data_IF_665758460723
#
_entry.id   IF_665758460723
#
_cell.length_a   1.000
_cell.length_b   1.000
_cell.length_c   1.000
_cell.angle_alpha   90.00
_cell.angle_beta   90.00
_cell.angle_gamma   90.00
#
_symmetry.space_group_name_H-M   'P 1'
#
loop_
_entity.id
_entity.type
_entity.pdbx_description
1 polymer ?
#
# COMPACT_ATOMS: atom_id res chain seq x y z
N UNK A 1 2.22 3.23 -8.69
CA UNK A 1 3.23 4.02 -9.03
C UNK A 1 4.83 3.43 -9.11
N UNK A 2 5.41 3.74 -9.86
CA UNK A 2 7.04 3.44 -10.27
C UNK A 2 7.68 3.62 -9.00
N UNK A 3 8.79 3.20 -8.94
CA UNK A 3 10.14 3.55 -7.67
C UNK A 3 10.73 4.40 -7.75
N UNK A 4 10.98 4.95 -8.61
CA UNK A 4 11.09 6.45 -9.22
C UNK A 4 10.69 7.15 -8.52
N UNK A 5 9.53 7.78 -8.77
CA UNK A 5 8.06 8.58 -7.90
C UNK A 5 8.96 9.30 -6.83
N UNK A 6 8.60 10.24 -6.82
CA UNK A 6 8.89 10.98 -5.26
C UNK A 6 7.99 11.16 -4.13
N UNK A 7 8.08 11.16 -2.86
CA UNK A 7 7.28 10.98 -2.28
C UNK A 7 6.02 11.98 -2.35
N UNK A 8 6.61 13.54 -2.37
CA UNK A 8 5.65 14.45 -3.24
C UNK A 8 3.98 13.71 -4.25
N UNK A 9 4.62 12.79 -4.91
CA UNK A 9 4.09 11.94 -5.93
C UNK A 9 3.16 10.98 -5.60
N UNK A 10 3.37 10.29 -4.80
CA UNK A 10 3.07 9.27 -3.47
C UNK A 10 1.55 9.82 -2.62
N UNK A 11 2.36 10.86 -1.93
CA UNK A 11 1.04 11.41 -1.16
C UNK A 11 -0.14 12.19 -2.23
N UNK A 12 -0.10 12.68 -3.15
CA UNK A 12 -0.59 13.01 -4.16
C UNK A 12 -1.84 12.17 -4.42
N UNK A 13 -1.11 10.78 -4.57
CA UNK A 13 -1.63 9.42 -5.50
C UNK A 13 -2.76 8.99 -4.10
N UNK A 14 -2.19 8.98 -2.68
CA UNK A 14 -2.91 8.36 -1.72
C UNK A 14 -3.75 9.31 -1.38
N UNK A 15 -3.91 10.51 -2.17
CA UNK A 15 -5.04 11.57 -1.40
C UNK A 15 -6.23 11.64 -2.49
N UNK A 16 -5.86 11.14 -3.82
CA UNK A 16 -6.69 10.59 -5.02
C UNK A 16 -7.39 9.43 -5.05
N UNK A 17 -6.63 8.45 -4.35
CA UNK A 17 -7.41 7.23 -4.53
C UNK A 17 -7.94 6.97 -2.82
N UNK A 18 -7.92 7.82 -2.01
CA UNK A 18 -8.51 7.95 -0.48
C UNK A 18 -8.23 6.78 -0.01
N UNK A 19 -7.04 5.98 -0.10
CA UNK A 19 -7.07 4.38 0.89
C UNK A 19 -6.12 4.66 1.73
N UNK A 20 -5.49 6.09 1.89
CA UNK A 20 -4.48 6.27 3.08
C UNK A 20 -3.02 5.14 2.82
N UNK A 21 -2.68 4.51 1.36
CA UNK A 21 -1.94 3.69 1.30
C UNK A 21 -1.68 4.03 -0.35
N UNK A 22 -0.50 3.28 -0.86
CA UNK A 22 -0.20 3.64 -2.29
C UNK A 22 0.91 2.47 -2.58
N UNK A 23 0.48 1.59 -3.99
CA UNK A 23 1.29 0.38 -4.03
C UNK A 23 2.72 1.08 -5.23
N UNK A 24 3.86 0.85 -4.74
CA UNK A 24 4.90 0.68 -5.77
C UNK A 24 5.01 -0.21 -6.32
N UNK A 25 5.38 -0.03 -7.82
CA UNK A 25 5.13 -1.25 -8.52
C UNK A 25 6.69 -1.07 -9.89
N UNK A 26 7.38 -2.12 -10.40
CA UNK A 26 7.78 -2.14 -11.59
C UNK A 26 7.26 -1.99 -12.59
N UNK A 27 8.11 -2.17 -14.36
CA UNK A 27 7.30 -1.88 -15.02
C UNK A 27 6.19 -2.86 -15.87
N UNK A 28 6.36 -3.97 -15.48
CA UNK A 28 5.31 -5.09 -15.30
C UNK A 28 4.08 -5.36 -14.41
N UNK A 29 3.83 -4.13 -13.95
CA UNK A 29 3.04 -4.17 -12.73
C UNK A 29 3.01 -5.03 -11.44
N UNK A 30 4.28 -5.57 -11.15
CA UNK A 30 4.71 -6.58 -9.99
C UNK A 30 4.95 -5.53 -8.71
N UNK A 31 4.42 -6.19 -7.85
CA UNK A 31 4.29 -5.09 -6.50
C UNK A 31 5.43 -5.51 -5.72
N UNK A 32 6.81 -3.69 -5.97
CA UNK A 32 7.63 -3.23 -5.09
C UNK A 32 8.11 -3.05 -3.61
N UNK A 33 6.43 -2.79 -3.63
CA UNK A 33 6.71 -2.14 -2.14
C UNK A 33 5.28 -1.19 -2.25
N UNK A 34 4.79 -1.21 -0.80
CA UNK A 34 4.10 -0.26 -0.09
C UNK A 34 4.08 0.91 0.84
N UNK A 35 3.76 1.93 0.65
CA UNK A 35 3.95 3.42 1.08
C UNK A 35 2.36 3.89 1.57
N UNK A 36 1.87 4.29 3.23
CA UNK A 36 0.60 4.28 3.54
C UNK A 36 1.31 6.00 4.77
N UNK A 37 0.39 6.38 5.68
CA UNK A 37 -0.04 6.97 6.12
C UNK A 37 1.53 6.89 7.57
N UNK A 38 0.72 5.67 8.09
CA UNK A 38 1.67 4.92 9.13
C UNK A 38 3.34 5.39 8.63
N UNK A 39 3.70 5.20 7.37
CA UNK A 39 4.99 5.53 6.55
C UNK A 39 5.38 7.16 6.60
N UNK A 40 4.04 7.49 6.03
CA UNK A 40 4.20 9.07 6.00
C UNK A 40 4.70 9.67 7.55
N UNK A 41 3.76 9.12 8.54
CA UNK A 41 4.70 9.79 9.92
C UNK A 41 5.48 9.62 10.45
N UNK A 42 5.86 8.49 10.24
CA UNK A 42 7.54 8.45 10.20
C UNK A 42 8.24 8.72 9.50
N UNK A 43 8.40 8.83 8.28
CA UNK A 43 9.41 9.52 6.94
C UNK A 43 9.39 11.16 7.28
N UNK A 44 8.35 11.80 7.74
CA UNK A 44 8.30 13.15 7.84
C UNK A 44 8.97 13.59 9.59
N UNK A 45 9.14 12.46 10.28
CA UNK A 45 9.76 12.64 11.80
C UNK A 45 11.54 12.17 11.09
N UNK A 46 12.01 12.03 10.04
CA UNK A 46 12.94 11.82 9.72
C UNK A 46 13.69 13.59 9.48
N UNK A 47 14.96 13.41 9.93
CA UNK A 47 16.09 14.61 9.55
C UNK A 47 15.97 14.57 8.52
N UNK A 48 15.81 15.93 7.78
CA UNK A 48 16.73 16.17 6.17
C UNK A 48 16.09 15.46 5.18
N UNK A 49 14.49 14.70 5.24
CA UNK A 49 13.89 14.44 4.56
C UNK A 49 13.26 15.38 3.64
N UNK A 50 13.13 14.94 2.05
CA UNK A 50 13.25 16.05 1.55
C UNK A 50 12.02 15.52 0.47
N UNK A 51 10.59 16.00 0.60
CA UNK A 51 9.35 15.67 -0.04
C UNK A 51 9.23 15.40 -1.59
N UNK A 52 10.13 16.62 -2.06
CA UNK A 52 10.25 16.71 -3.75
C UNK A 52 11.09 15.73 -3.97
N UNK A 53 12.57 15.31 -3.35
CA UNK A 53 13.68 14.95 -4.14
C UNK A 53 13.24 13.71 -3.35
N UNK A 54 13.17 13.10 -2.40
CA UNK A 54 13.03 11.67 -2.06
C UNK A 54 11.98 10.46 -2.60
N UNK A 55 13.40 9.34 -3.39
CA UNK A 55 12.29 8.56 -4.06
C UNK A 55 11.78 7.79 -3.24
N UNK A 56 10.32 7.24 -3.39
CA UNK A 56 9.95 6.24 -3.09
C UNK A 56 10.35 4.98 -2.46
N UNK A 57 11.72 4.75 -3.54
CA UNK A 57 11.92 3.06 -3.57
C UNK A 57 12.44 3.40 -1.97
N UNK A 58 13.18 4.21 -1.54
CA UNK A 58 14.29 4.75 -0.30
C UNK A 58 12.89 4.81 0.91
N UNK A 59 11.77 5.00 1.06
CA UNK A 59 10.96 4.97 2.00
C UNK A 59 9.69 4.03 1.94
N UNK A 60 9.32 3.23 0.96
CA UNK A 60 8.56 2.22 0.74
C UNK A 60 8.60 1.15 2.29
N UNK A 61 7.81 0.60 2.42
CA UNK A 61 7.96 -0.93 3.08
C UNK A 61 8.12 -2.01 1.89
N UNK A 62 8.99 -2.25 1.65
CA UNK A 62 9.27 -3.91 1.46
C UNK A 62 8.30 -4.75 1.24
N UNK A 63 8.31 -5.77 0.15
CA UNK A 63 7.30 -6.98 0.71
C UNK A 63 6.28 -6.50 1.58
N UNK A 64 5.33 -6.00 1.10
CA UNK A 64 4.15 -5.80 1.96
C UNK A 64 3.52 -6.97 2.53
N UNK A 65 2.70 -6.99 3.42
CA UNK A 65 1.65 -8.20 3.15
C UNK A 65 0.60 -8.26 2.21
N UNK A 66 0.02 -8.87 1.67
CA UNK A 66 -0.76 -8.99 0.17
C UNK A 66 -1.59 -9.87 0.51
N UNK A 67 -2.82 -10.29 -0.32
CA UNK A 67 -3.67 -11.13 -0.42
C UNK A 67 -3.99 -11.61 -2.04
N UNK A 68 -4.14 -12.88 -2.49
CA UNK A 68 -4.31 -13.37 -3.98
C UNK A 68 -5.23 -12.37 -3.94
N UNK A 69 -5.95 -12.10 -5.35
CA UNK A 69 -7.26 -11.70 -6.16
C UNK A 69 -8.19 -12.81 -5.72
N UNK A 70 -8.12 -14.21 -5.59
CA UNK A 70 -9.01 -14.97 -5.67
C UNK A 70 -9.38 -15.55 -4.30
N UNK A 71 -8.99 -14.86 -3.47
CA UNK A 71 -9.05 -15.34 -1.83
C UNK A 71 -10.17 -14.58 -1.14
N UNK A 72 -11.03 -15.20 -0.13
CA UNK A 72 -11.65 -14.76 0.32
C UNK A 72 -11.82 -13.55 1.25
N UNK A 73 -12.45 -12.59 0.91
CA UNK A 73 -12.81 -11.78 1.90
C UNK A 73 -12.72 -11.57 3.35
N UNK A 74 -13.21 -12.98 4.13
CA UNK A 74 -12.93 -13.48 5.49
C UNK A 74 -11.29 -13.14 5.70
N UNK A 75 -10.53 -13.77 4.45
CA UNK A 75 -9.26 -14.36 4.70
C UNK A 75 -8.45 -12.98 4.63
N UNK A 76 -8.98 -11.84 4.05
CA UNK A 76 -8.35 -10.53 3.64
C UNK A 76 -8.63 -9.84 5.19
N UNK A 77 -9.40 -10.03 5.76
CA UNK A 77 -9.83 -9.87 7.02
C UNK A 77 -9.34 -10.31 8.45
N UNK A 78 -8.75 -11.39 8.56
CA UNK A 78 -7.44 -11.95 9.44
C UNK A 78 -6.33 -11.92 8.92
N UNK A 79 -5.86 -12.15 8.07
CA UNK A 79 -4.67 -11.32 7.46
C UNK A 79 -4.51 -9.78 8.34
N UNK A 80 -5.49 -8.84 8.04
CA UNK A 80 -5.61 -7.31 8.47
C UNK A 80 -6.06 -7.71 9.81
N UNK A 81 -6.23 -8.43 10.82
CA UNK A 81 -6.07 -8.61 12.37
C UNK A 81 -5.02 -8.64 12.97
N UNK A 82 -4.43 -10.07 11.93
CA UNK A 82 -2.97 -10.90 12.30
C UNK A 82 -2.00 -9.83 11.92
N UNK A 83 -1.82 -8.96 11.13
CA UNK A 83 -0.69 -8.37 11.39
C UNK A 83 -0.95 -6.59 11.99
N UNK A 84 -2.08 -6.49 12.20
CA UNK A 84 -2.75 -5.24 12.80
C UNK A 84 -2.46 -4.03 11.80
N UNK A 85 -3.38 -4.72 10.42
CA UNK A 85 -3.10 -3.49 9.61
C UNK A 85 -4.18 -2.75 8.98
N UNK A 86 -4.73 -1.78 8.75
CA UNK A 86 -5.87 -1.12 7.97
C UNK A 86 -6.52 -1.69 6.58
N UNK A 87 -5.19 -1.97 5.69
CA UNK A 87 -5.27 -2.37 4.12
C UNK A 87 -4.29 -3.06 4.05
N UNK A 88 -4.77 -4.03 2.47
CA UNK A 88 -4.02 -4.81 2.13
C UNK A 88 -4.19 -4.67 0.59
N UNK A 89 -2.93 -4.74 0.10
CA UNK A 89 -2.39 -4.97 -1.65
C UNK A 89 -3.20 -6.47 -1.98
N UNK A 90 -3.99 -6.73 -3.29
CA UNK A 90 -4.67 -7.11 -4.21
C UNK A 90 -3.58 -7.82 -5.06
N UNK A 91 -3.18 -8.89 -5.11
CA UNK A 91 -2.40 -9.56 -6.09
C UNK A 91 -2.72 -10.42 -7.09
N UNK A 92 -2.66 -10.83 -8.46
CA UNK A 92 -2.70 -11.99 -9.10
C UNK A 92 -1.71 -12.87 -8.58
N UNK A 93 -2.07 -13.91 -9.27
CA UNK A 93 -0.73 -15.35 -9.32
C UNK A 93 0.97 -14.71 -10.04
N UNK A 94 0.96 -13.85 -10.79
CA UNK A 94 2.00 -13.22 -11.38
C UNK A 94 2.70 -12.35 -10.33
N UNK A 95 2.24 -12.13 -9.29
CA UNK A 95 2.06 -10.84 -8.47
C UNK A 95 2.09 -9.19 -8.94
N UNK A 96 0.97 -8.96 -9.86
CA UNK A 96 0.58 -7.69 -10.60
C UNK A 96 -0.21 -7.26 -9.61
N UNK A 97 -0.02 -6.05 -9.21
CA UNK A 97 -1.00 -5.56 -8.44
C UNK A 97 -2.16 -4.94 -9.12
N UNK A 98 -3.49 -6.06 -8.90
CA UNK A 98 -5.09 -5.66 -9.18
C UNK A 98 -5.81 -4.82 -8.57
N UNK A 99 -5.69 -4.97 -7.16
CA UNK A 99 -6.90 -3.55 -6.12
C UNK A 99 -5.79 -3.36 -5.03
N UNK A 100 -6.67 -3.34 -4.39
CA UNK A 100 -6.29 -3.03 -2.85
C UNK A 100 -7.47 -3.10 -2.12
N UNK A 101 -7.64 -3.55 -0.65
CA UNK A 101 -8.44 -3.26 0.18
C UNK A 101 -8.29 -2.70 1.39
N UNK A 102 -9.08 -1.88 1.81
CA UNK A 102 -9.24 -1.56 3.41
C UNK A 102 -10.20 -2.16 4.37
N UNK A 103 -9.99 -2.42 5.87
CA UNK A 103 -11.27 -2.54 6.08
C UNK A 103 -12.63 -2.19 6.62
N UNK A 104 -12.44 -0.67 6.12
CA UNK A 104 -13.76 -0.13 6.14
C UNK A 104 -14.42 -0.86 4.92
N UNK A 105 -14.32 -1.47 3.84
CA UNK A 105 -14.64 -1.42 2.52
C UNK A 105 -15.30 -3.97 3.10
N UNK A 106 -14.51 -3.68 4.12
CA UNK A 106 -14.74 -5.65 4.89
C UNK A 106 -16.22 -4.92 5.56
N UNK A 107 -15.99 -4.37 6.50
CA UNK A 107 -17.19 -3.76 7.48
C UNK A 107 -18.21 -3.06 6.28
N UNK A 108 -18.04 -2.53 5.36
CA UNK A 108 -19.60 -2.04 4.29
C UNK A 108 -19.74 -3.36 3.94
N UNK A 109 -18.92 -4.37 3.42
CA UNK A 109 -19.51 -5.58 2.70
C UNK A 109 -20.53 -6.30 3.93
N UNK A 110 -20.05 -6.28 5.31
CA UNK A 110 -20.49 -6.80 5.86
C UNK A 110 -19.91 -8.47 6.32
N UNK A 111 -18.75 -8.26 5.80
CA UNK A 111 -17.60 -9.56 5.90
C UNK A 111 -17.37 -9.59 7.82
N UNK A 112 -17.07 -8.44 8.13
CA UNK A 112 -16.78 -8.58 9.97
C UNK A 112 -17.64 -7.58 10.46
#
# INVERSE_FOLDING_TARGET
>A
MHGDATLGDVLVEMSRKRLGMSAVVDDDGRLLGLYTDGDLRRTLAAPGIDVHGTRIAEVMTRSPVTIDADALAVEAARLMETHKISGLMVVDADGRVVGALNIHDLLRARVV
#
